data_IF_637726739192
#
_entry.id   IF_637726739192
#
_cell.length_a   1.000
_cell.length_b   1.000
_cell.length_c   1.000
_cell.angle_alpha   90.00
_cell.angle_beta   90.00
_cell.angle_gamma   90.00
#
_symmetry.space_group_name_H-M   'P 1'
#
loop_
_entity.id
_entity.type
_entity.pdbx_description
1 polymer ?
#
# COMPACT_ATOMS: atom_id res chain seq x y z
N UNK A 1 -3.46 16.11 7.58
CA UNK A 1 -2.78 15.13 6.43
C UNK A 1 -2.22 14.33 6.96
N UNK A 2 -2.60 13.14 5.88
CA UNK A 2 -1.99 11.43 6.18
C UNK A 2 -0.72 11.26 5.46
N UNK A 3 0.18 10.50 5.91
CA UNK A 3 1.64 9.87 5.58
C UNK A 3 1.38 8.89 4.42
N UNK A 4 1.38 8.74 3.52
CA UNK A 4 0.74 7.55 2.44
C UNK A 4 2.18 7.32 1.77
N UNK A 5 2.10 6.14 2.10
CA UNK A 5 2.84 4.97 1.27
C UNK A 5 2.55 3.85 0.34
N UNK A 6 3.71 3.46 -0.29
CA UNK A 6 3.70 2.78 -1.37
C UNK A 6 4.06 1.03 -1.22
N UNK A 7 3.19 0.08 -0.73
CA UNK A 7 3.74 -0.78 -0.56
C UNK A 7 3.55 -1.86 -1.98
N UNK A 8 4.75 -2.60 -2.14
CA UNK A 8 5.38 -3.27 -2.99
C UNK A 8 5.63 -4.43 -2.55
N UNK A 9 5.03 -5.71 -4.21
CA UNK A 9 4.96 -6.98 -3.67
C UNK A 9 4.14 -7.86 -2.94
N UNK A 10 2.54 -7.01 -3.02
CA UNK A 10 1.74 -7.65 -2.22
C UNK A 10 0.92 -8.79 -3.55
N UNK A 11 1.08 -9.99 -2.88
CA UNK A 11 -0.02 -11.09 -3.67
C UNK A 11 -0.85 -10.32 -4.59
N UNK A 12 -1.36 -10.77 -5.42
CA UNK A 12 -2.44 -10.57 -6.18
C UNK A 12 -3.51 -11.35 -6.27
N UNK A 13 -2.51 -13.09 -6.48
CA UNK A 13 -3.75 -14.09 -6.39
C UNK A 13 -4.97 -14.05 -5.24
N UNK A 14 -4.81 -14.08 -4.40
CA UNK A 14 -5.97 -14.18 -3.48
C UNK A 14 -6.80 -13.02 -2.88
N UNK A 15 -6.35 -12.27 -3.67
CA UNK A 15 -7.34 -10.66 -3.18
C UNK A 15 -7.61 -9.87 -5.02
N UNK A 16 -7.77 -10.90 -5.95
CA UNK A 16 -8.35 -10.40 -6.87
C UNK A 16 -9.60 -9.91 -7.46
N UNK A 17 -10.00 -11.15 -6.52
CA UNK A 17 -11.89 -10.98 -6.73
C UNK A 17 -12.94 -10.28 -5.63
N UNK A 18 -12.14 -9.72 -4.66
CA UNK A 18 -12.38 -9.18 -3.24
C UNK A 18 -13.10 -7.45 -3.79
N UNK A 19 -14.47 -7.22 -3.36
CA UNK A 19 -14.90 -5.99 -3.64
C UNK A 19 -13.87 -4.80 -2.73
N UNK A 20 -13.59 -3.48 -3.16
CA UNK A 20 -12.99 -2.01 -3.53
C UNK A 20 -12.78 -2.47 -1.62
N UNK A 21 -14.12 -2.40 -0.91
CA UNK A 21 -14.63 -2.02 0.35
C UNK A 21 -14.40 -3.09 1.17
N UNK A 22 -14.31 -4.34 0.55
CA UNK A 22 -13.38 -5.92 1.39
C UNK A 22 -11.99 -5.84 1.28
N UNK A 23 -10.86 -5.69 0.38
CA UNK A 23 -10.06 -5.09 0.52
C UNK A 23 -9.35 -3.93 1.33
N UNK A 24 -9.99 -2.96 1.11
CA UNK A 24 -9.79 -2.05 2.20
C UNK A 24 -9.80 -2.20 3.51
N UNK A 25 -10.96 -3.20 4.40
CA UNK A 25 -11.20 -3.79 5.57
C UNK A 25 -9.73 -5.14 5.59
N UNK A 26 -9.52 -5.99 4.80
CA UNK A 26 -8.80 -6.93 4.87
C UNK A 26 -7.42 -6.36 4.67
N UNK A 27 -7.09 -5.17 3.86
CA UNK A 27 -5.78 -5.09 3.84
C UNK A 27 -5.54 -4.32 5.39
N UNK A 28 -6.77 -3.18 5.92
CA UNK A 28 -6.29 -2.80 7.38
C UNK A 28 -6.29 -3.67 8.55
N UNK A 29 -7.03 -5.08 8.50
CA UNK A 29 -7.08 -5.77 9.51
C UNK A 29 -5.61 -6.39 9.30
N UNK A 30 -5.31 -7.25 8.11
CA UNK A 30 -4.07 -7.40 8.21
C UNK A 30 -2.33 -6.86 8.27
N UNK A 31 -2.46 -5.51 7.93
CA UNK A 31 -1.35 -4.27 9.06
C UNK A 31 -1.64 -4.92 10.39
N UNK A 32 -2.68 -4.52 10.90
CA UNK A 32 -3.11 -3.90 12.34
C UNK A 32 -2.53 -5.93 13.22
N UNK A 33 -2.71 -6.42 12.38
CA UNK A 33 -2.93 -7.84 13.20
C UNK A 33 -1.18 -8.38 12.96
N UNK A 34 -0.41 -8.44 11.88
CA UNK A 34 1.04 -8.70 11.71
C UNK A 34 2.17 -7.84 11.89
N UNK A 35 1.50 -6.50 12.16
CA UNK A 35 2.74 -5.17 11.88
C UNK A 35 2.21 -4.50 13.42
N UNK A 36 3.28 -5.20 14.65
CA UNK A 36 3.01 -4.78 15.83
C UNK A 36 3.14 -3.10 15.79
N UNK A 37 2.01 -2.01 16.57
CA UNK A 37 2.25 -0.66 16.63
C UNK A 37 2.45 0.25 15.17
N UNK A 38 1.65 -0.81 13.96
CA UNK A 38 1.24 -0.21 12.95
C UNK A 38 -0.45 0.36 12.81
N UNK A 39 -1.16 1.51 12.84
CA UNK A 39 -2.12 1.52 12.39
C UNK A 39 -2.51 2.35 11.00
N UNK A 40 -2.92 1.42 10.19
CA UNK A 40 -3.30 2.00 9.04
C UNK A 40 -4.19 2.93 9.04
N UNK A 41 -4.45 4.20 8.48
CA UNK A 41 -5.78 5.30 8.55
C UNK A 41 -6.24 5.00 6.55
N UNK A 42 -7.82 5.60 6.53
CA UNK A 42 -8.17 5.95 5.32
C UNK A 42 -8.57 4.52 4.54
N UNK A 43 -8.58 4.18 3.71
CA UNK A 43 -9.01 3.40 2.78
C UNK A 43 -7.98 2.81 1.64
N UNK A 44 -6.99 1.88 2.24
CA UNK A 44 -5.91 1.24 1.02
C UNK A 44 -6.46 0.84 -0.16
N UNK A 45 -6.10 1.46 -1.37
CA UNK A 45 -6.30 1.21 -2.72
C UNK A 45 -5.02 0.61 -3.53
N UNK A 46 -5.19 -0.35 -5.03
CA UNK A 46 -4.50 -0.62 -5.86
C UNK A 46 -3.84 0.14 -6.22
N UNK A 47 -2.52 0.20 -6.26
CA UNK A 47 -1.61 1.44 -7.12
C UNK A 47 -1.44 0.84 -8.79
N UNK A 48 -1.54 -0.63 -8.23
CA UNK A 48 -1.03 -0.99 -10.10
C UNK A 48 -2.79 -1.02 -10.28
N UNK A 49 -2.75 -1.11 -11.68
CA UNK A 49 -4.27 -1.32 -12.53
C UNK A 49 -4.57 -2.94 -12.84
N UNK A 50 -5.75 -2.92 -12.95
CA UNK A 50 -6.64 -4.28 -12.61
C UNK A 50 -5.67 -4.78 -13.84
N UNK A 51 -5.93 -4.51 -14.96
CA UNK A 51 -5.26 -5.27 -16.01
C UNK A 51 -3.75 -6.39 -15.57
N UNK A 52 -2.69 -5.44 -15.04
CA UNK A 52 -1.91 -5.86 -14.84
C UNK A 52 -1.82 -6.89 -13.18
N UNK A 53 -2.98 -6.65 -12.78
CA UNK A 53 -3.21 -7.56 -11.42
C UNK A 53 -3.51 -8.90 -12.25
N UNK A 54 -4.33 -9.27 -13.14
CA UNK A 54 -4.43 -10.52 -13.16
C UNK A 54 -3.46 -11.00 -14.33
N UNK A 55 -2.42 -10.26 -14.18
CA UNK A 55 -1.14 -11.20 -14.87
C UNK A 55 -0.30 -11.48 -14.30
N UNK A 56 0.18 -10.33 -13.31
CA UNK A 56 1.33 -9.88 -12.44
C UNK A 56 1.76 -11.09 -11.38
N UNK A 57 2.09 -11.63 -10.79
CA UNK A 57 2.07 -12.06 -9.61
C UNK A 57 1.74 -11.44 -8.23
N UNK A 58 2.47 -10.38 -8.23
CA UNK A 58 2.52 -9.21 -7.43
C UNK A 58 2.16 -7.65 -7.86
N UNK A 59 1.34 -7.05 -7.11
CA UNK A 59 0.91 -5.48 -7.25
C UNK A 59 1.67 -4.78 -6.34
N UNK A 60 1.17 -3.19 -6.30
CA UNK A 60 1.26 -2.13 -5.19
C UNK A 60 0.24 -1.67 -5.07
N UNK A 61 0.14 -1.51 -3.46
CA UNK A 61 -0.93 -0.62 -3.11
C UNK A 61 -0.47 0.40 -1.77
N UNK A 62 -1.27 1.17 -1.68
CA UNK A 62 -1.32 2.43 -0.71
C UNK A 62 -1.90 2.46 0.96
N UNK A 63 -0.73 2.30 1.35
CA UNK A 63 -1.50 2.24 2.57
C UNK A 63 -1.12 4.15 3.14
N UNK A 64 -1.96 4.38 4.30
CA UNK A 64 -1.77 5.68 4.97
C UNK A 64 -1.57 5.70 6.72
N UNK A 65 -1.07 6.49 7.14
CA UNK A 65 -0.83 6.60 8.36
C UNK A 65 -1.20 8.08 9.18
N UNK A 66 -1.67 7.87 10.28
CA UNK A 66 -1.80 9.50 10.80
C UNK A 66 -0.93 10.34 11.18
N UNK A 67 0.22 9.46 11.57
CA UNK A 67 1.76 10.01 11.79
C UNK A 67 2.90 9.95 10.92
N UNK A 68 3.46 10.43 11.01
CA UNK A 68 5.06 10.30 10.17
C UNK A 68 5.89 9.37 10.68
N UNK A 69 5.87 9.21 11.91
CA UNK A 69 6.85 8.08 12.61
C UNK A 69 6.17 7.00 12.54
N UNK A 70 5.24 6.50 12.49
CA UNK A 70 4.52 5.45 12.20
C UNK A 70 4.69 4.92 10.15
N UNK A 71 4.60 5.68 9.36
CA UNK A 71 5.35 5.55 8.22
C UNK A 71 6.71 5.19 8.05
N UNK A 72 7.17 6.34 8.55
CA UNK A 72 8.69 5.72 8.66
C UNK A 72 8.93 4.11 8.85
N UNK A 73 8.12 3.73 9.89
CA UNK A 73 8.51 2.94 11.20
C UNK A 73 8.31 1.64 9.53
N UNK A 74 7.13 1.91 8.83
CA UNK A 74 6.45 0.74 7.82
C UNK A 74 7.45 0.96 7.05
N UNK A 75 8.29 1.54 6.40
CA UNK A 75 9.09 2.13 5.45
C UNK A 75 10.47 0.98 5.58
N UNK A 76 11.03 1.96 7.17
CA UNK A 76 12.05 1.17 7.73
C UNK A 76 12.19 0.04 8.16
N UNK A 77 11.27 -0.72 8.38
CA UNK A 77 10.79 -1.88 8.93
C UNK A 77 10.19 -3.17 7.78
N UNK A 78 10.18 -3.81 8.46
CA UNK A 78 9.35 -5.22 8.13
C UNK A 78 8.11 -5.43 7.83
N UNK A 79 7.52 -4.86 6.68
CA UNK A 79 6.39 -4.64 6.38
C UNK A 79 5.11 -6.01 6.01
N UNK A 80 4.69 -7.02 6.86
CA UNK A 80 3.93 -8.15 6.28
C UNK A 80 2.39 -7.60 5.82
N UNK A 81 2.14 -7.99 4.61
CA UNK A 81 0.88 -8.32 4.10
C UNK A 81 0.97 -9.56 3.38
N UNK A 82 -0.25 -10.28 3.69
CA UNK A 82 -0.73 -11.57 3.09
C UNK A 82 0.71 -12.84 3.56
N UNK A 83 0.78 -12.73 4.37
CA UNK A 83 2.21 -13.81 4.61
C UNK A 83 3.41 -13.35 3.98
N UNK A 84 3.29 -12.22 3.03
CA UNK A 84 4.92 -12.34 2.76
C UNK A 84 5.48 -10.83 3.35
N UNK A 85 6.62 -10.66 3.05
CA UNK A 85 7.34 -9.66 3.61
C UNK A 85 7.16 -8.74 1.97
N UNK A 86 6.72 -7.14 2.35
CA UNK A 86 6.65 -6.25 1.80
C UNK A 86 7.73 -5.19 1.61
N UNK A 87 8.07 -4.74 0.62
CA UNK A 87 8.76 -3.45 0.61
C UNK A 87 8.06 -2.78 0.12
N UNK A 88 8.46 -0.78 1.08
CA UNK A 88 7.64 0.09 1.37
C UNK A 88 8.13 1.33 1.41
N UNK A 89 7.88 2.25 0.52
CA UNK A 89 8.50 3.49 0.01
C UNK A 89 7.45 5.11 0.45
N UNK A 90 7.95 5.92 0.57
CA UNK A 90 7.32 6.73 0.87
C UNK A 90 6.50 7.15 -0.54
N UNK A 91 4.76 7.03 -0.85
CA UNK A 91 4.37 7.71 -1.83
C UNK A 91 4.36 9.20 -1.92
N UNK A 92 4.96 9.50 -3.12
CA UNK A 92 5.38 10.55 -3.71
C UNK A 92 4.38 11.16 -4.31
N UNK A 93 3.42 12.22 -4.25
CA UNK A 93 2.21 12.34 -5.45
C UNK A 93 2.88 12.75 -6.18
N UNK A 94 2.11 12.87 -7.70
CA UNK A 94 2.23 12.91 -9.15
C UNK A 94 3.12 14.19 -9.16
N UNK A 95 4.34 13.85 -9.73
CA UNK A 95 5.17 15.10 -10.28
C UNK A 95 4.67 16.04 -11.01
N UNK A 96 4.44 16.76 -10.71
CA UNK A 96 3.49 18.10 -11.58
C UNK A 96 4.77 17.92 -12.73
N UNK A 97 4.40 17.46 -13.75
CA UNK A 97 4.92 17.61 -15.06
C UNK A 97 5.45 18.99 -14.75
N UNK A 98 7.14 19.05 -14.99
CA UNK A 98 7.56 20.24 -15.16
C UNK A 98 7.43 21.07 -16.12
N UNK A 99 6.24 22.14 -16.50
CA UNK A 99 5.84 22.52 -17.65
C UNK A 99 6.97 23.01 -18.85
N UNK A 100 6.68 22.53 -20.26
CA UNK A 100 7.44 22.40 -21.16
C UNK A 100 8.59 23.94 -21.27
N UNK A 101 9.89 23.87 -21.12
CA UNK A 101 10.67 24.69 -21.37
C UNK A 101 10.36 25.58 -22.79
N UNK A 102 9.77 26.85 -22.31
CA UNK A 102 9.75 27.77 -24.26
C UNK A 102 11.24 28.05 -24.44
#
# INVERSE_FOLDING_TARGET
>A
SWFKIAVHGVPTADILNESRESFAELVRDEVKTFNKGLNPVGNPYWLTSEEKRQTAKAGSVTLAFESEREALKAISGRLYLFGVSCAAEKLRGPRKASPPRK
#
